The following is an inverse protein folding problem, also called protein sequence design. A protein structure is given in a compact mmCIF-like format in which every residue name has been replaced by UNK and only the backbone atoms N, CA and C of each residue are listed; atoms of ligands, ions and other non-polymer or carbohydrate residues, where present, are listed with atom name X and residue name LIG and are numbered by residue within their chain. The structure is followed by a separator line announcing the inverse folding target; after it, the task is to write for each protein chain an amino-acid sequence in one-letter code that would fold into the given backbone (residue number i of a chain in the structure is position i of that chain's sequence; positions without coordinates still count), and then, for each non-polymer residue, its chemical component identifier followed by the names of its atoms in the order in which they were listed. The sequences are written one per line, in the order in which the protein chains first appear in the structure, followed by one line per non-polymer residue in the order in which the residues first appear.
data_IF_508606278118
#
_entry.id   IF_508606278118
#
_cell.length_a   1.000
_cell.length_b   1.000
_cell.length_c   1.000
_cell.angle_alpha   90.00
_cell.angle_beta   90.00
_cell.angle_gamma   90.00
#
_symmetry.space_group_name_H-M   'P 1'
#
loop_
_entity.id
_entity.type
_entity.pdbx_description
1 polymer ?
#
# COMPACT_ATOMS: atom_id res chain seq x y z
N UNK A 1 13.04 0.02 -15.11
CA UNK A 1 13.63 0.58 -13.76
C UNK A 1 12.89 -0.66 -13.07
N UNK A 2 13.97 -1.19 -12.07
CA UNK A 2 13.48 -2.14 -10.68
C UNK A 2 13.49 -1.13 -10.22
N UNK A 3 11.72 -1.73 -9.36
CA UNK A 3 10.76 -0.86 -8.58
C UNK A 3 10.73 -2.09 -7.49
N UNK A 4 11.21 -1.40 -5.81
CA UNK A 4 10.32 -2.62 -4.96
C UNK A 4 9.12 -1.30 -4.09
N UNK A 5 7.95 -2.19 -4.17
CA UNK A 5 6.80 -1.89 -3.61
C UNK A 5 7.37 -2.49 -1.55
N UNK A 6 7.72 -0.99 -0.87
CA UNK A 6 7.88 -1.77 0.74
C UNK A 6 6.64 -1.31 1.72
N UNK A 7 6.36 -2.20 2.12
CA UNK A 7 5.25 -2.19 2.88
C UNK A 7 5.81 -3.06 4.32
N UNK A 8 5.72 -2.17 4.77
CA UNK A 8 7.01 -2.41 6.55
C UNK A 8 6.11 -2.49 7.37
N UNK A 9 6.17 -3.56 8.16
CA UNK A 9 5.58 -3.51 9.04
C UNK A 9 6.24 -2.96 10.38
N UNK A 10 5.81 -2.94 11.82
CA UNK A 10 6.22 -2.47 12.78
C UNK A 10 6.79 -3.51 13.80
N UNK A 11 5.65 -4.82 13.71
CA UNK A 11 6.03 -6.44 14.24
C UNK A 11 6.04 -7.07 13.03
N UNK A 12 7.15 -7.91 13.12
CA UNK A 12 7.08 -9.39 12.40
C UNK A 12 5.68 -10.38 12.65
N UNK A 13 5.36 -10.33 14.27
CA UNK A 13 4.52 -11.40 14.72
C UNK A 13 2.79 -10.72 14.62
N UNK A 14 2.64 -9.32 14.32
CA UNK A 14 1.30 -9.08 14.22
C UNK A 14 0.78 -8.90 12.54
N UNK A 15 -0.29 -9.03 12.74
CA UNK A 15 -1.16 -8.97 11.50
C UNK A 15 -1.58 -7.52 11.30
N UNK A 16 -1.22 -6.65 10.31
CA UNK A 16 -1.21 -5.53 9.71
C UNK A 16 -1.64 -5.56 8.78
N UNK A 17 -3.32 -4.97 8.65
CA UNK A 17 -3.76 -4.64 7.61
C UNK A 17 -3.80 -2.81 7.30
N UNK A 18 -3.53 -2.36 6.40
CA UNK A 18 -3.09 -1.07 5.62
C UNK A 18 -4.82 -0.46 4.88
N UNK A 19 -5.54 -1.41 4.57
CA UNK A 19 -6.65 -1.04 3.85
C UNK A 19 -7.91 -0.82 4.58
N UNK A 20 -7.93 -1.10 6.35
CA UNK A 20 -9.11 -0.92 7.15
C UNK A 20 -9.38 0.31 7.85
N UNK A 21 -10.28 0.48 8.77
CA UNK A 21 -10.27 1.22 9.20
C UNK A 21 -10.44 2.67 8.79
N UNK A 22 -11.08 2.72 7.79
CA UNK A 22 -11.52 4.03 7.46
C UNK A 22 -9.74 4.36 6.29
N UNK A 23 -9.20 3.42 6.06
CA UNK A 23 -7.80 3.80 5.56
C UNK A 23 -6.98 4.44 6.51
N UNK A 24 -7.08 4.21 7.62
CA UNK A 24 -5.84 4.43 8.72
C UNK A 24 -5.23 2.65 8.89
N UNK A 25 -5.71 1.69 8.45
CA UNK A 25 -5.55 0.23 8.71
C UNK A 25 -5.23 0.25 10.64
N UNK A 26 -5.13 -1.04 10.67
CA UNK A 26 -5.22 -1.75 11.86
C UNK A 26 -4.23 -3.02 12.26
N UNK A 27 -3.94 -3.12 13.42
CA UNK A 27 -2.98 -3.84 13.93
C UNK A 27 -3.62 -4.89 14.68
N UNK A 28 -3.51 -5.92 15.25
CA UNK A 28 -4.08 -6.86 15.82
C UNK A 28 -3.04 -7.24 17.01
N UNK A 29 -3.02 -6.22 18.18
CA UNK A 29 -2.37 -6.49 19.16
C UNK A 29 -3.00 -7.26 20.40
N UNK A 30 -3.24 -8.42 21.09
CA UNK A 30 -3.82 -8.63 22.10
C UNK A 30 -2.74 -9.01 23.71
N UNK A 31 -1.74 -8.31 23.47
CA UNK A 31 -0.89 -8.35 24.64
C UNK A 31 0.21 -9.37 24.09
N UNK A 32 0.97 -9.43 25.12
CA UNK A 32 2.75 -10.29 24.74
C UNK A 32 2.73 -11.83 25.34
N UNK A 33 1.67 -12.14 26.90
CA UNK A 33 1.09 -13.76 26.84
C UNK A 33 1.21 -14.66 25.74
N UNK A 34 1.46 -16.03 26.26
CA UNK A 34 2.13 -17.18 25.36
C UNK A 34 0.23 -17.34 24.41
N UNK A 35 -1.08 -17.56 24.78
CA UNK A 35 -2.00 -17.64 24.13
C UNK A 35 -2.25 -16.06 23.72
N UNK A 36 -2.32 -15.24 23.63
CA UNK A 36 -2.46 -13.68 22.44
C UNK A 36 -1.21 -13.97 21.36
N UNK A 37 -0.13 -14.34 21.65
CA UNK A 37 1.11 -14.48 20.88
C UNK A 37 0.76 -15.55 19.88
N UNK A 38 0.48 -16.66 20.47
CA UNK A 38 -0.01 -17.74 19.44
C UNK A 38 -1.32 -17.16 18.42
N UNK A 39 -2.17 -16.94 19.09
CA UNK A 39 -2.92 -16.07 18.11
C UNK A 39 -2.76 -15.18 17.05
N UNK A 40 -1.72 -13.90 17.65
CA UNK A 40 -1.50 -13.10 16.72
C UNK A 40 -0.79 -13.99 15.43
N UNK A 41 -0.29 -14.60 15.65
CA UNK A 41 0.75 -15.93 14.93
C UNK A 41 -0.09 -16.63 14.02
N UNK A 42 -1.60 -16.93 14.76
CA UNK A 42 -2.33 -17.78 13.73
C UNK A 42 -3.11 -17.05 12.74
N UNK A 43 -3.71 -15.65 13.13
CA UNK A 43 -4.66 -14.47 12.62
C UNK A 43 -3.24 -13.87 10.98
N UNK A 44 -2.18 -13.89 11.65
CA UNK A 44 -1.17 -13.47 10.41
C UNK A 44 -1.35 -14.37 9.32
N UNK A 45 -1.01 -15.90 9.57
CA UNK A 45 -0.75 -16.93 9.09
C UNK A 45 -1.97 -17.04 7.91
N UNK A 46 -3.18 -16.63 8.50
CA UNK A 46 -4.43 -16.89 7.68
C UNK A 46 -4.86 -16.34 6.94
N UNK A 47 -4.67 -14.35 6.97
CA UNK A 47 -5.07 -13.42 6.95
C UNK A 47 -3.79 -11.94 6.51
N UNK A 48 -3.00 -12.07 5.88
CA UNK A 48 -1.77 -11.76 5.84
C UNK A 48 -1.73 -11.42 4.18
N UNK A 49 -2.33 -10.61 3.71
CA UNK A 49 -2.58 -9.67 2.66
C UNK A 49 -2.01 -8.65 2.29
N UNK A 50 -1.42 -8.49 1.23
CA UNK A 50 -0.80 -7.17 0.59
C UNK A 50 -2.21 -6.35 0.63
N UNK A 51 -2.00 -4.68 0.88
CA UNK A 51 -3.30 -3.75 0.36
C UNK A 51 -3.65 -3.83 -1.58
N UNK A 52 -4.88 -4.25 -1.00
CA UNK A 52 -5.55 -3.65 -2.50
C UNK A 52 -4.81 -2.71 -3.55
N UNK A 53 -4.53 -1.28 -3.53
CA UNK A 53 -3.82 -0.26 -4.41
C UNK A 53 -2.42 -0.78 -4.00
N UNK A 54 -1.40 -1.31 -3.37
CA UNK A 54 -0.05 -1.59 -3.68
C UNK A 54 -0.20 -2.50 -4.54
N UNK A 55 -1.65 -4.06 -4.74
CA UNK A 55 -1.24 -5.31 -5.74
C UNK A 55 -1.44 -4.57 -7.17
N UNK A 56 -2.75 -3.51 -7.03
CA UNK A 56 -3.22 -2.89 -8.19
C UNK A 56 -1.86 -2.03 -8.59
N UNK A 57 -1.25 -1.21 -7.82
CA UNK A 57 -0.12 -0.10 -8.38
C UNK A 57 1.02 -1.10 -8.87
N UNK A 58 1.59 -2.51 -8.57
CA UNK A 58 2.15 -3.57 -9.08
C UNK A 58 2.23 -3.62 -10.92
N UNK A 59 0.69 -4.48 -10.64
CA UNK A 59 0.39 -4.81 -12.16
C UNK A 59 0.43 -3.53 -13.09
N UNK A 60 0.33 -2.08 -13.02
CA UNK A 60 0.37 -1.35 -13.59
C UNK A 60 1.76 -0.86 -13.86
N UNK A 61 2.86 -0.73 -13.08
CA UNK A 61 3.86 -0.27 -13.19
C UNK A 61 4.48 -1.61 -13.98
N UNK A 62 4.33 -3.51 -14.08
CA UNK A 62 4.99 -4.10 -14.46
C UNK A 62 3.73 -4.15 -15.86
N UNK A 63 2.92 -3.77 -15.99
CA UNK A 63 2.32 -3.78 -17.63
C UNK A 63 3.14 -2.30 -18.90
N UNK A 64 3.62 -1.15 -17.66
CA UNK A 64 4.51 -0.18 -18.45
C UNK A 64 5.50 -0.89 -18.33
N UNK A 65 6.24 -2.22 -18.12
CA UNK A 65 7.29 -2.91 -18.35
C UNK A 65 8.62 -2.54 -17.28
N UNK A 66 8.05 -2.15 -16.21
CA UNK A 66 8.69 -2.16 -14.93
C UNK A 66 8.99 -3.41 -14.33
N UNK A 67 10.44 -3.70 -13.89
CA UNK A 67 10.70 -5.18 -13.02
C UNK A 67 10.02 -4.40 -11.68
N UNK A 68 8.70 -5.18 -10.83
CA UNK A 68 8.40 -5.06 -9.80
C UNK A 68 8.67 -6.16 -8.82
N UNK A 69 8.69 -5.74 -7.65
CA UNK A 69 9.22 -6.40 -6.48
C UNK A 69 8.31 -6.06 -5.26
N UNK A 70 8.17 -7.03 -4.30
CA UNK A 70 7.00 -6.28 -3.12
C UNK A 70 7.72 -7.40 -2.04
N UNK A 71 7.86 -6.20 -0.92
CA UNK A 71 8.87 -6.69 0.09
C UNK A 71 7.92 -6.05 1.73
N UNK A 72 7.99 -6.78 2.80
CA UNK A 72 7.59 -6.28 3.57
C UNK A 72 8.79 -6.07 5.05
N UNK A 73 10.45 -6.11 4.36
CA UNK A 73 11.60 -5.51 4.80
C UNK A 73 12.54 -4.64 4.21
N UNK A 74 13.27 -3.81 4.27
CA UNK A 74 14.06 -2.89 3.20
C UNK A 74 15.01 -4.06 3.40
N UNK A 75 15.43 -4.14 1.99
CA UNK A 75 16.49 -4.93 1.76
C UNK A 75 17.68 -4.47 1.93
N UNK A 76 18.52 -5.46 2.58
CA UNK A 76 20.13 -4.61 2.95
C UNK A 76 20.93 -4.25 1.99
N UNK A 77 20.24 -4.27 0.77
CA UNK A 77 21.54 -3.76 -0.55
C UNK A 77 20.70 -2.65 -1.29
N UNK A 78 20.72 -1.53 -1.06
CA UNK A 78 19.46 -0.77 -1.12
C UNK A 78 20.35 -0.03 -3.06
N UNK A 79 21.23 -0.31 -3.39
CA UNK A 79 21.19 -0.07 -4.61
C UNK A 79 20.42 -1.12 -5.69
N UNK A 80 20.34 -2.43 -4.65
CA UNK A 80 20.20 -3.31 -5.99
C UNK A 80 18.30 -2.60 -6.54
N UNK A 81 17.59 -1.65 -6.07
CA UNK A 81 16.60 -0.92 -6.76
C UNK A 81 16.60 0.01 -7.08
N UNK A 82 15.94 0.41 -8.38
CA UNK A 82 15.82 1.84 -8.69
C UNK A 82 15.25 3.22 -8.19
N UNK A 83 13.68 2.38 -7.54
CA UNK A 83 12.99 3.57 -6.75
C UNK A 83 12.51 2.30 -5.95
N UNK A 84 12.09 2.97 -4.73
CA UNK A 84 11.27 2.71 -3.42
C UNK A 84 9.77 3.22 -3.69
N UNK A 85 9.01 2.26 -3.31
CA UNK A 85 7.47 2.39 -3.73
C UNK A 85 7.10 2.26 -2.20
N UNK A 86 6.79 3.11 -1.31
CA UNK A 86 6.34 2.69 0.23
C UNK A 86 4.81 3.17 0.50
N UNK A 87 4.42 1.57 1.41
CA UNK A 87 3.05 1.60 1.52
C UNK A 87 3.08 2.13 3.11
N UNK A 88 1.75 3.22 3.00
CA UNK A 88 1.76 3.81 3.91
C UNK A 88 0.78 3.54 5.15
N UNK A 89 0.51 3.87 6.44
CA UNK A 89 -0.53 3.37 6.81
C UNK A 89 0.04 4.35 8.72
N UNK A 90 -1.35 4.80 9.37
CA UNK A 90 -1.11 5.20 11.26
C UNK A 90 -0.11 4.20 11.64
N UNK A 91 -0.79 3.01 11.71
CA UNK A 91 0.21 1.90 12.91
C UNK A 91 1.11 1.41 12.22
N UNK A 92 2.25 2.02 11.17
CA UNK A 92 3.59 1.94 11.11
C UNK A 92 3.91 2.96 10.63
N UNK A 93 3.50 4.11 10.95
CA UNK A 93 3.84 5.08 10.08
C UNK A 93 5.51 5.70 10.43
N UNK A 94 6.18 5.34 11.73
CA UNK A 94 7.29 5.48 12.61
C UNK A 94 8.28 4.64 11.79
N UNK A 95 7.74 3.35 11.07
CA UNK A 95 8.72 2.68 10.43
C UNK A 95 8.98 2.83 9.45
N UNK A 96 7.74 3.42 8.58
CA UNK A 96 7.98 3.58 7.21
C UNK A 96 8.68 5.42 6.84
N UNK A 97 8.14 5.99 7.97
CA UNK A 97 9.39 7.10 7.98
C UNK A 97 10.70 7.17 8.26
N UNK A 98 11.53 5.95 9.17
CA UNK A 98 12.22 5.51 9.32
C UNK A 98 13.19 4.53 8.20
N UNK A 99 12.01 3.90 7.28
CA UNK A 99 13.27 3.20 6.22
C UNK A 99 12.88 4.50 5.06
N UNK A 100 12.46 5.42 4.83
CA UNK A 100 12.18 6.24 4.08
C UNK A 100 13.31 7.30 4.24
N UNK A 101 14.09 7.40 5.52
CA UNK A 101 15.13 8.17 5.63
C UNK A 101 16.19 7.18 4.90
N UNK A 102 16.50 6.19 5.29
CA UNK A 102 17.39 5.56 5.24
C UNK A 102 17.72 5.53 3.65
N UNK A 103 16.33 5.03 2.65
CA UNK A 103 16.24 5.49 1.67
C UNK A 103 16.86 6.38 0.55
N UNK A 104 16.16 8.00 1.22
CA UNK A 104 16.94 8.99 0.84
C UNK A 104 18.49 9.06 1.35
N UNK A 105 18.90 8.64 2.41
CA UNK A 105 20.21 8.82 3.08
C UNK A 105 21.49 8.09 1.60
N UNK A 106 20.82 7.24 1.14
CA UNK A 106 21.47 6.65 -0.33
C UNK A 106 21.32 7.50 -1.12
N UNK A 107 20.27 8.35 -1.62
CA UNK A 107 20.20 9.25 -2.62
C UNK A 107 19.30 8.41 -3.70
N UNK A 108 18.21 7.66 -2.65
CA UNK A 108 17.89 6.58 -3.78
C UNK A 108 15.98 7.35 -3.44
N UNK A 109 15.18 7.47 -4.57
CA UNK A 109 13.91 8.00 -4.57
C UNK A 109 12.94 7.33 -4.35
N UNK A 110 11.98 8.05 -3.21
CA UNK A 110 10.93 7.33 -1.80
C UNK A 110 9.80 7.29 -2.40
N UNK A 111 9.18 7.03 -3.31
CA UNK A 111 7.28 7.21 -3.31
C UNK A 111 6.76 6.89 -2.41
N UNK A 112 5.59 8.00 -1.68
CA UNK A 112 5.04 6.86 -0.73
C UNK A 112 3.45 6.89 -1.52
N UNK A 113 2.71 6.03 -0.99
CA UNK A 113 1.39 5.71 -0.93
C UNK A 113 0.67 5.16 -0.67
N UNK A 114 -1.04 5.62 -0.77
CA UNK A 114 -1.79 4.93 0.57
C UNK A 114 -2.74 5.68 0.83
N UNK A 115 -3.45 5.88 2.17
CA UNK A 115 -4.52 6.23 2.42
C UNK A 115 -3.99 7.39 3.57
N UNK A 116 -2.82 6.63 4.15
CA UNK A 116 -2.89 7.22 5.91
C UNK A 116 -1.90 8.61 5.28
N UNK A 117 -1.01 8.25 4.19
CA UNK A 117 -0.06 9.60 3.25
C UNK A 117 -0.90 10.76 2.78
N UNK A 118 -2.12 10.41 2.36
CA UNK A 118 -3.04 10.73 1.51
C UNK A 118 -3.35 12.01 2.26
N UNK A 119 -3.92 11.18 3.25
CA UNK A 119 -4.39 12.43 4.79
C UNK A 119 -3.45 13.16 5.79
N UNK A 120 -2.26 12.21 6.05
CA UNK A 120 -1.17 13.12 6.53
C UNK A 120 0.30 13.20 5.59
N UNK A 121 0.78 13.73 4.41
CA UNK A 121 1.44 13.75 3.62
C UNK A 121 2.39 14.58 4.51
N UNK A 122 2.55 15.33 5.39
CA UNK A 122 3.41 15.91 5.95
C UNK A 122 4.60 15.22 6.35
N UNK A 123 4.27 14.03 7.39
CA UNK A 123 5.37 13.16 8.28
C UNK A 123 6.44 12.65 7.00
N UNK A 124 5.58 12.13 5.97
CA UNK A 124 6.40 11.47 4.81
C UNK A 124 7.42 12.69 4.25
N UNK A 125 6.88 13.61 4.19
CA UNK A 125 7.70 14.55 3.29
C UNK A 125 9.03 15.28 3.86
N UNK A 126 8.67 14.93 5.57
CA UNK A 126 9.63 15.22 6.40
C UNK A 126 11.02 14.49 7.08
N UNK A 127 10.24 12.90 6.10
CA UNK A 127 11.66 11.94 6.04
C UNK A 127 11.80 11.68 5.20
N UNK A 128 12.00 12.72 3.77
CA UNK A 128 12.69 12.40 2.72
C UNK A 128 12.02 12.07 1.23
N UNK A 129 10.83 11.48 1.65
CA UNK A 129 9.58 10.76 0.49
C UNK A 129 8.83 11.88 -0.14
N UNK A 130 8.73 11.59 -1.49
CA UNK A 130 7.67 12.04 -2.65
C UNK A 130 6.29 11.60 -1.83
N UNK A 131 4.79 12.27 -1.44
CA UNK A 131 3.87 11.85 -1.39
C UNK A 131 3.03 12.16 -2.49
N UNK A 132 2.68 10.41 -3.21
CA UNK A 132 1.45 10.34 -4.35
C UNK A 132 -0.23 10.75 -3.55
N UNK A 133 -1.22 11.90 -3.21
CA UNK A 133 -2.12 11.78 -3.20
C UNK A 133 -3.02 11.16 -4.01
N UNK A 134 -4.25 10.31 -3.01
CA UNK A 134 -5.22 9.46 -3.97
C UNK A 134 -5.02 8.00 -4.26
N UNK A 135 -5.51 7.77 -5.84
CA UNK A 135 -5.18 6.54 -6.24
C UNK A 135 -3.97 5.99 -6.64
N UNK A 136 -2.92 6.04 -6.30
CA UNK A 136 -1.20 5.65 -7.09
C UNK A 136 -1.46 5.34 -7.85
N UNK A 137 -2.28 3.64 -8.19
CA UNK A 137 -2.69 3.07 -9.43
C UNK A 137 -2.59 3.77 -10.88
N UNK A 138 -3.57 4.83 -10.64
CA UNK A 138 -4.30 5.44 -11.37
C UNK A 138 -2.86 6.71 -12.03
N UNK A 139 -2.17 7.11 -10.43
CA UNK A 139 -1.40 8.53 -11.39
C UNK A 139 0.06 7.46 -12.09
N UNK A 140 0.57 6.03 -11.70
CA UNK A 140 1.23 5.60 -12.17
C UNK A 140 0.67 5.24 -13.73
N UNK A 141 -0.61 5.31 -13.89
CA UNK A 141 -1.07 5.22 -15.85
C UNK A 141 -1.02 6.15 -16.14
N UNK A 142 -0.94 7.41 -15.92
CA UNK A 142 -0.91 8.89 -16.13
C UNK A 142 0.75 9.27 -16.93
N UNK A 143 1.62 8.47 -15.36
CA UNK A 143 2.58 9.16 -15.19
C UNK A 143 3.90 7.87 -15.53
N UNK A 144 4.16 7.87 -16.68
CA UNK A 144 5.08 6.84 -17.02
C UNK A 144 6.81 6.98 -17.03
N UNK A 145 6.79 8.70 -17.20
CA UNK A 145 8.35 9.13 -16.61
C UNK A 145 8.87 8.95 -15.56
N UNK A 146 8.90 8.12 -14.47
CA UNK A 146 9.00 8.35 -12.68
C UNK A 146 10.58 8.83 -12.61
N UNK A 147 11.37 8.59 -13.32
CA UNK A 147 12.24 9.61 -13.49
C UNK A 147 12.08 11.11 -13.38
N UNK A 148 11.55 11.68 -13.66
CA UNK A 148 10.75 13.19 -13.76
C UNK A 148 10.47 13.57 -12.66
N UNK A 149 10.25 12.68 -12.01
CA UNK A 149 9.21 12.88 -10.24
C UNK A 149 10.12 13.49 -9.29
N UNK A 150 9.97 14.95 -8.84
CA UNK A 150 10.66 15.36 -8.17
C UNK A 150 10.25 14.92 -6.99
N UNK A 151 11.40 14.82 -6.19
CA UNK A 151 11.92 14.54 -4.70
C UNK A 151 11.12 15.63 -3.51
N UNK A 152 10.92 15.39 -2.09
CA UNK A 152 10.42 15.79 -1.21
C UNK A 152 8.86 16.67 -1.39
N UNK A 153 8.02 16.00 -2.86
CA UNK A 153 6.94 16.73 -3.01
C UNK A 153 5.20 15.97 -2.79
N UNK A 154 4.39 16.66 -2.60
CA UNK A 154 2.89 16.30 -2.56
C UNK A 154 2.49 16.46 -3.97
N UNK A 155 2.07 15.13 -4.37
CA UNK A 155 1.37 15.30 -5.66
C UNK A 155 0.01 14.70 -5.55
N UNK A 156 -0.85 15.56 -6.25
CA UNK A 156 -1.83 15.40 -6.30
C UNK A 156 -2.24 15.63 -7.42
N UNK A 157 -3.71 14.36 -7.86
CA UNK A 157 -4.41 14.61 -9.17
C UNK A 157 -5.71 14.25 -9.34
N UNK A 158 -6.51 14.46 -9.77
CA UNK A 158 -8.05 14.40 -10.52
C UNK A 158 -8.20 12.56 -9.93
N UNK A 159 -9.64 12.32 -9.74
CA UNK A 159 -10.31 11.39 -9.63
C UNK A 159 -11.03 10.66 -10.35
N UNK A 160 -10.48 11.31 -11.70
CA UNK A 160 -11.86 10.54 -12.81
C UNK A 160 -11.58 9.60 -13.79
N UNK A 161 -11.36 8.90 -13.20
CA UNK A 161 -10.60 7.29 -13.45
C UNK A 161 -12.15 6.58 -13.82
N UNK A 162 -12.03 5.47 -14.92
CA UNK A 162 -12.76 4.56 -15.04
C UNK A 162 -12.09 3.14 -14.72
N UNK A 163 -12.60 2.73 -13.76
CA UNK A 163 -12.27 1.01 -12.90
C UNK A 163 -11.43 0.02 -14.03
N UNK A 164 -12.34 0.31 -15.34
CA UNK A 164 -11.58 -1.24 -15.90
C UNK A 164 -10.84 -0.60 -16.71
N UNK A 165 -9.76 0.68 -16.62
CA UNK A 165 -8.98 0.82 -16.98
C UNK A 165 -8.03 -0.06 -16.34
N UNK A 166 -8.03 -0.13 -14.77
CA UNK A 166 -7.20 -1.01 -13.95
C UNK A 166 -6.80 -2.35 -14.47
N UNK A 167 -5.63 -2.85 -14.64
CA UNK A 167 -5.64 -4.25 -15.00
C UNK A 167 -5.74 -4.89 -13.39
N UNK A 168 -6.08 -6.11 -13.95
CA UNK A 168 -6.24 -7.18 -12.73
C UNK A 168 -4.87 -7.14 -11.93
N UNK A 169 -5.41 -7.35 -10.60
CA UNK A 169 -4.71 -7.31 -9.33
C UNK A 169 -3.16 -8.15 -9.75
N UNK A 170 -2.08 -8.13 -9.55
CA UNK A 170 -1.17 -9.22 -9.27
C UNK A 170 -0.58 -9.77 -8.04
N UNK A 171 -1.78 -10.73 -7.83
CA UNK A 171 -1.60 -11.62 -6.53
C UNK A 171 -0.55 -12.68 -6.33
N UNK A 172 0.16 -13.09 -7.63
CA UNK A 172 1.16 -14.09 -7.78
C UNK A 172 2.45 -13.28 -7.29
N UNK A 173 2.80 -12.49 -7.45
CA UNK A 173 3.97 -11.62 -7.00
C UNK A 173 3.76 -11.45 -5.76
N UNK A 174 3.18 -11.09 -4.79
CA UNK A 174 2.68 -10.72 -3.60
C UNK A 174 2.23 -11.84 -2.78
N UNK A 175 2.10 -13.46 -3.07
CA UNK A 175 1.85 -14.32 -2.56
C UNK A 175 2.22 -15.47 -2.72
N UNK A 176 3.70 -15.32 -2.27
CA UNK A 176 4.41 -16.69 -2.15
C UNK A 176 4.11 -17.95 -1.41
N UNK A 177 2.88 -17.54 -0.03
CA UNK A 177 2.05 -18.56 0.87
C UNK A 177 0.98 -18.10 0.85
N UNK A 178 0.10 -18.47 -0.38
CA UNK A 178 -0.90 -18.07 -0.57
C UNK A 178 -2.15 -19.00 0.67
N UNK A 179 -1.92 -18.25 1.72
CA UNK A 179 -2.91 -19.06 2.98
C UNK A 179 -4.27 -18.87 2.55
N UNK A 180 -4.92 -19.50 2.59
CA UNK A 180 -6.35 -20.11 2.95
C UNK A 180 -7.11 -19.55 4.16
N UNK A 181 -8.16 -18.95 4.00
CA UNK A 181 -9.07 -18.15 5.09
C UNK A 181 -9.59 -19.43 5.56
N UNK A 182 -8.57 -19.67 6.67
CA UNK A 182 -9.29 -20.98 7.72
C UNK A 182 -10.27 -20.65 8.23
N UNK A 183 -10.91 -19.68 8.43
CA UNK A 183 -11.99 -19.21 9.62
C UNK A 183 -13.27 -19.83 9.24
N UNK A 184 -13.54 -19.73 7.96
CA UNK A 184 -14.56 -19.88 7.23
C UNK A 184 -14.73 -21.31 6.31
N UNK A 185 -13.23 -22.31 6.76
CA UNK A 185 -13.56 -23.50 5.83
C UNK A 185 -13.00 -23.69 4.02
N UNK A 186 -13.10 -22.80 4.22
CA UNK A 186 -13.79 -22.63 2.24
C UNK A 186 -12.36 -22.67 1.20
N UNK A 187 -11.34 -22.87 1.10
CA UNK A 187 -10.23 -22.82 0.07
C UNK A 187 -9.89 -21.28 -0.09
N UNK A 188 -9.32 -21.68 -0.98
CA UNK A 188 -8.30 -19.83 -1.21
C UNK A 188 -9.02 -19.16 -1.44
N UNK A 189 -8.94 -17.53 -0.85
CA UNK A 189 -9.94 -16.50 -1.28
C UNK A 189 -9.03 -15.00 -1.62
N UNK A 190 -9.37 -14.53 -2.67
CA UNK A 190 -7.91 -13.05 -2.69
C UNK A 190 -9.68 -12.49 -2.81
N UNK A 191 -8.95 -11.36 -2.64
CA UNK A 191 -10.02 -9.66 -2.59
C UNK A 191 -9.75 -9.41 -4.09
N UNK A 192 -11.24 -8.76 -4.66
CA UNK A 192 -11.23 -8.50 -6.03
C UNK A 192 -11.88 -6.84 -5.39
N UNK A 193 -11.73 -5.96 -6.38
CA UNK A 193 -12.16 -4.64 -6.09
C UNK A 193 -13.39 -4.47 -7.08
N UNK A 194 -14.57 -4.43 -6.90
CA UNK A 194 -15.83 -4.30 -7.51
C UNK A 194 -15.78 -2.58 -7.54
N UNK A 195 -15.93 -2.39 -6.56
CA UNK A 195 -16.17 -0.76 -6.77
C UNK A 195 -15.56 0.67 -5.60
N UNK A 196 -15.03 1.63 -6.31
CA UNK A 196 -14.14 2.63 -5.45
C UNK A 196 -14.95 3.67 -5.28
N UNK A 197 -14.54 4.60 -4.50
CA UNK A 197 -15.49 6.25 -3.92
C UNK A 197 -16.28 6.24 -2.91
N UNK A 198 -16.70 7.20 -2.38
CA UNK A 198 -17.90 6.80 -1.08
C UNK A 198 -18.06 8.39 -0.97
N UNK A 199 -20.06 8.48 -1.26
CA UNK A 199 -20.60 9.44 -1.13
C UNK A 199 -20.86 10.15 0.43
N UNK A 200 -20.43 9.57 1.60
CA UNK A 200 -20.56 9.54 2.70
C UNK A 200 -19.59 10.98 3.10
N UNK A 201 -19.99 11.74 4.06
CA UNK A 201 -19.62 12.73 4.65
C UNK A 201 -18.40 12.67 5.71
N UNK A 202 -18.02 11.34 6.18
CA UNK A 202 -17.17 10.45 7.17
C UNK A 202 -15.75 11.84 7.20
N UNK A 203 -15.39 12.61 6.32
CA UNK A 203 -14.54 12.92 6.12
C UNK A 203 -13.08 13.63 7.62
N UNK A 204 -14.17 13.94 8.61
CA UNK A 204 -13.64 13.90 9.62
C UNK A 204 -12.31 12.57 10.43
N UNK A 205 -13.01 11.66 9.69
CA UNK A 205 -12.87 10.08 10.22
C UNK A 205 -12.31 9.09 9.52
N UNK A 206 -12.22 9.39 8.22
CA UNK A 206 -12.44 8.35 6.92
C UNK A 206 -11.63 9.30 5.90
N UNK A 207 -10.18 8.35 5.79
CA UNK A 207 -9.28 8.86 4.54
C UNK A 207 -10.41 8.38 2.84
N UNK A 208 -10.73 7.71 2.85
CA UNK A 208 -11.25 7.41 1.60
C UNK A 208 -11.83 7.70 0.73
N UNK A 209 -13.31 9.23 0.94
CA UNK A 209 -13.46 10.13 0.25
C UNK A 209 -12.29 11.24 -0.48
N UNK A 210 -11.44 11.25 0.30
CA UNK A 210 -10.24 11.90 0.36
C UNK A 210 -9.17 11.19 -0.78
N UNK A 211 -9.10 9.84 -0.52
CA UNK A 211 -8.10 8.83 -1.30
C UNK A 211 -9.15 8.78 -3.02
N UNK A 212 -10.12 7.99 -2.79
CA UNK A 212 -10.70 7.42 -3.82
C UNK A 212 -11.84 8.63 -4.33
N UNK A 213 -12.09 9.59 -3.71
CA UNK A 213 -13.11 10.62 -4.39
C UNK A 213 -14.97 10.62 -3.90
N UNK A 214 -15.55 11.44 -4.04
CA UNK A 214 -17.17 11.25 -3.22
C UNK A 214 -17.64 9.75 -4.71
N UNK A 215 -17.69 10.58 -5.80
CA UNK A 215 -18.57 9.67 -6.49
C UNK A 215 -18.03 8.26 -6.96
N UNK A 216 -18.89 7.16 -6.84
CA UNK A 216 -19.02 5.74 -6.69
C UNK A 216 -18.58 5.96 -7.87
N UNK A 217 -17.89 4.81 -8.35
CA UNK A 217 -17.27 4.21 -9.54
C UNK A 217 -17.45 2.43 -9.05
N UNK A 218 -17.96 1.97 -10.22
CA UNK A 218 -18.33 0.83 -10.61
C UNK A 218 -17.27 -0.30 -11.78
N UNK A 219 -17.01 -1.16 -11.59
CA UNK A 219 -15.99 -1.99 -12.46
C UNK A 219 -17.77 -2.84 -13.69
N UNK A 220 -17.53 -2.42 -14.84
CA UNK A 220 -18.46 -3.30 -15.81
C UNK A 220 -18.88 -4.75 -15.45
N UNK A 221 -19.91 -5.57 -15.28
CA UNK A 221 -20.04 -7.12 -15.34
C UNK A 221 -19.63 -7.40 -16.48
#
# INVERSE_FOLDING_TARGET
MKILILDPEKKVTHRISKDTSGGYGTGNDFGDSIIPTFLKKTLKMVHDWAPMFAVYTMSVLKKEGHEVHYSKKLPRELSSFDLYIVVSSIVCCETECENIRIISEFNKKALVIGPFSTSNPKKYIEAGGTVIMGEPEFFFMKNKNLDAIENNKIISFQHDFVLDDLPYPDWESVSKNRKVSLLFGLGKSLPILATRGCPYSCFKYCVYPLQQGRKPRSRDV
#
